data_IF_999831888149
#
_entry.id   IF_999831888149
#
_cell.length_a   1.000
_cell.length_b   1.000
_cell.length_c   1.000
_cell.angle_alpha   90.00
_cell.angle_beta   90.00
_cell.angle_gamma   90.00
#
_symmetry.space_group_name_H-M   'P 1'
#
loop_
_entity.id
_entity.type
_entity.pdbx_description
1 polymer ?
#
# COMPACT_ATOMS: atom_id res chain seq x y z
N UNK A 1 33.87 -45.87 55.22
CA UNK A 1 33.41 -44.44 54.84
C UNK A 1 33.19 -43.45 55.55
N UNK A 2 33.01 -42.64 56.13
CA UNK A 2 32.18 -41.60 56.52
C UNK A 2 31.16 -40.47 55.91
N UNK A 3 30.48 -40.21 56.16
CA UNK A 3 29.20 -38.90 55.45
C UNK A 3 30.20 -37.84 54.78
N UNK A 4 31.14 -37.50 55.57
CA UNK A 4 31.93 -36.05 54.86
C UNK A 4 32.46 -36.95 53.79
N UNK A 5 33.12 -38.15 53.61
CA UNK A 5 33.54 -38.18 52.21
C UNK A 5 32.58 -38.58 50.99
N UNK A 6 31.57 -38.80 51.10
CA UNK A 6 30.07 -38.77 50.13
C UNK A 6 29.87 -37.33 49.79
N UNK A 7 29.77 -36.24 50.71
CA UNK A 7 29.42 -35.26 50.65
C UNK A 7 30.69 -34.64 49.72
N UNK A 8 31.92 -34.56 49.88
CA UNK A 8 33.28 -34.66 49.22
C UNK A 8 32.91 -35.26 47.81
N UNK A 9 32.31 -36.09 47.47
CA UNK A 9 32.54 -36.80 46.27
C UNK A 9 30.92 -36.69 44.99
N UNK A 10 30.44 -36.24 46.01
CA UNK A 10 28.89 -35.43 45.80
C UNK A 10 29.19 -34.29 44.88
N UNK A 11 30.19 -32.99 45.45
CA UNK A 11 30.69 -31.78 45.05
C UNK A 11 31.97 -31.80 44.07
N UNK A 12 32.54 -33.24 44.10
CA UNK A 12 33.88 -33.08 43.03
C UNK A 12 33.05 -34.12 41.94
N UNK A 13 32.49 -34.79 42.16
CA UNK A 13 31.86 -35.72 40.64
C UNK A 13 30.82 -35.01 40.06
N UNK A 14 29.65 -34.68 40.72
CA UNK A 14 28.06 -34.11 39.97
C UNK A 14 28.26 -32.72 39.66
N UNK A 15 28.81 -31.35 40.74
CA UNK A 15 28.74 -30.27 40.48
C UNK A 15 29.61 -29.73 38.68
N UNK A 16 31.07 -30.29 38.46
CA UNK A 16 31.80 -30.30 37.34
C UNK A 16 30.92 -30.95 35.95
N UNK A 17 30.26 -32.03 36.05
CA UNK A 17 29.50 -32.38 35.38
C UNK A 17 28.15 -31.98 34.62
N UNK A 18 27.86 -30.60 35.62
CA UNK A 18 26.47 -30.16 35.57
C UNK A 18 26.98 -28.67 34.78
N UNK A 19 28.09 -28.09 35.25
CA UNK A 19 29.02 -27.12 34.26
C UNK A 19 30.07 -27.03 33.60
N UNK A 20 30.02 -27.56 32.54
CA UNK A 20 30.90 -28.23 32.09
C UNK A 20 32.17 -27.63 31.39
N UNK A 21 33.53 -27.34 32.30
CA UNK A 21 34.73 -27.33 31.88
C UNK A 21 35.16 -28.41 33.14
N UNK A 22 36.81 -28.85 32.72
CA UNK A 22 38.09 -28.39 32.02
C UNK A 22 39.12 -29.31 31.81
N UNK A 23 39.79 -29.43 31.21
CA UNK A 23 41.57 -30.01 31.31
C UNK A 23 41.14 -31.76 31.59
N UNK A 24 41.94 -31.85 31.08
CA UNK A 24 43.38 -32.35 30.14
C UNK A 24 43.27 -33.95 29.73
N UNK A 25 44.22 -34.03 29.11
CA UNK A 25 45.84 -33.86 28.34
C UNK A 25 45.47 -34.74 26.92
N UNK A 26 46.17 -33.72 25.90
CA UNK A 26 47.22 -33.91 25.18
C UNK A 26 46.91 -33.25 23.88
N UNK A 27 47.31 -31.37 23.43
CA UNK A 27 48.21 -31.43 22.20
C UNK A 27 46.68 -31.57 20.84
N UNK A 28 45.98 -30.80 21.27
CA UNK A 28 45.11 -30.17 19.79
C UNK A 28 44.09 -29.40 20.65
N UNK A 29 43.79 -28.18 20.22
CA UNK A 29 42.55 -26.96 20.22
C UNK A 29 41.57 -28.12 19.97
N UNK A 30 40.81 -28.92 20.82
CA UNK A 30 39.26 -29.13 20.73
C UNK A 30 38.34 -27.67 20.31
N UNK A 31 38.59 -27.23 19.54
CA UNK A 31 37.51 -26.60 18.60
C UNK A 31 36.33 -27.89 18.43
N UNK A 32 35.73 -27.76 19.54
CA UNK A 32 34.46 -28.99 19.06
C UNK A 32 33.99 -28.13 17.59
N UNK A 33 34.01 -28.40 16.74
CA UNK A 33 33.11 -28.42 15.57
C UNK A 33 31.97 -27.44 15.88
N UNK A 34 30.95 -26.66 15.87
CA UNK A 34 29.85 -26.73 15.96
C UNK A 34 28.89 -27.08 15.03
N UNK A 35 28.26 -28.66 15.46
CA UNK A 35 27.44 -29.00 14.83
C UNK A 35 25.82 -28.74 14.83
N UNK A 36 26.08 -27.66 14.21
CA UNK A 36 24.52 -26.71 14.11
C UNK A 36 23.81 -27.22 13.11
N UNK A 37 23.91 -28.47 12.34
CA UNK A 37 22.89 -29.49 11.51
C UNK A 37 21.68 -30.00 12.39
N UNK A 38 21.88 -29.91 13.98
CA UNK A 38 20.82 -30.14 14.84
C UNK A 38 19.97 -28.89 15.12
N UNK A 39 20.05 -27.71 14.58
CA UNK A 39 20.00 -26.75 14.88
C UNK A 39 19.30 -25.65 13.44
N UNK A 40 18.52 -26.20 12.79
CA UNK A 40 17.68 -26.10 11.73
C UNK A 40 16.33 -25.71 11.79
N UNK A 41 15.38 -26.10 12.72
CA UNK A 41 14.55 -25.85 13.75
C UNK A 41 14.21 -26.74 15.10
N UNK A 42 14.14 -26.16 16.32
CA UNK A 42 14.12 -27.43 17.67
C UNK A 42 12.72 -27.19 17.68
N UNK A 43 11.60 -26.36 17.24
CA UNK A 43 10.24 -26.01 17.40
C UNK A 43 9.20 -27.62 17.02
N UNK A 44 9.02 -28.25 18.26
CA UNK A 44 7.47 -28.99 17.45
C UNK A 44 6.08 -28.74 17.98
N UNK A 45 5.37 -28.31 16.86
CA UNK A 45 4.46 -27.75 17.45
C UNK A 45 3.20 -28.58 17.86
N UNK A 46 2.82 -27.45 18.81
CA UNK A 46 1.57 -28.41 19.94
C UNK A 46 0.89 -29.71 19.29
N UNK A 47 0.48 -29.82 18.18
CA UNK A 47 -0.49 -30.48 17.65
C UNK A 47 0.57 -31.72 17.30
N UNK A 48 1.64 -31.36 17.01
CA UNK A 48 2.80 -32.79 16.20
C UNK A 48 3.86 -33.24 17.32
N UNK A 49 3.28 -32.77 18.78
CA UNK A 49 3.76 -33.71 19.59
C UNK A 49 3.65 -34.93 19.89
N UNK A 50 4.23 -35.98 20.24
CA UNK A 50 4.32 -37.22 19.98
C UNK A 50 3.94 -37.94 21.16
N UNK A 51 3.42 -38.90 21.82
CA UNK A 51 2.78 -39.39 22.89
C UNK A 51 4.28 -40.00 23.58
N UNK A 52 5.15 -39.51 22.96
CA UNK A 52 6.70 -40.21 23.56
C UNK A 52 6.93 -38.94 24.00
N UNK A 53 6.92 -37.64 23.60
CA UNK A 53 7.58 -36.77 23.91
C UNK A 53 6.99 -35.85 24.99
N UNK A 54 5.72 -36.06 24.71
CA UNK A 54 4.55 -35.84 26.10
C UNK A 54 4.89 -35.86 27.49
N UNK A 55 5.25 -38.15 27.09
CA UNK A 55 5.98 -38.58 28.40
C UNK A 55 7.46 -37.64 28.46
N UNK A 56 8.10 -37.61 27.78
CA UNK A 56 9.14 -36.69 28.56
C UNK A 56 9.00 -35.53 29.57
N UNK A 57 7.98 -35.03 28.86
CA UNK A 57 7.70 -33.66 29.72
C UNK A 57 6.81 -33.88 31.13
N UNK A 58 6.05 -35.21 31.07
CA UNK A 58 5.15 -35.47 32.33
C UNK A 58 5.46 -37.06 32.85
N UNK A 59 6.63 -37.67 33.27
CA UNK A 59 7.29 -38.65 33.41
C UNK A 59 6.85 -39.34 35.04
N UNK A 60 7.34 -38.06 35.57
CA UNK A 60 7.68 -38.60 37.28
C UNK A 60 7.11 -36.81 37.82
N UNK A 61 7.65 -35.78 37.35
CA UNK A 61 6.88 -34.22 37.17
C UNK A 61 6.29 -33.19 36.34
N UNK A 62 5.67 -32.74 36.15
CA UNK A 62 4.74 -31.88 34.75
C UNK A 62 5.88 -30.90 34.67
N UNK A 63 6.79 -30.53 33.71
CA UNK A 63 7.25 -29.94 33.25
C UNK A 63 6.57 -28.36 33.30
N UNK A 64 6.61 -26.93 33.92
CA UNK A 64 6.05 -25.76 33.97
C UNK A 64 6.26 -25.28 32.70
N UNK A 65 5.39 -24.59 31.98
CA UNK A 65 5.96 -23.14 31.42
C UNK A 65 6.74 -22.38 31.60
N UNK A 66 7.86 -22.06 31.50
CA UNK A 66 8.89 -21.15 32.18
C UNK A 66 8.39 -19.54 31.94
N UNK A 67 7.87 -19.14 30.70
CA UNK A 67 7.28 -17.91 30.37
C UNK A 67 6.60 -18.17 29.13
N UNK A 68 5.64 -17.38 28.48
CA UNK A 68 5.13 -17.32 27.44
C UNK A 68 5.16 -16.05 26.49
N UNK A 69 6.05 -16.04 25.69
CA UNK A 69 6.12 -14.89 24.25
C UNK A 69 4.52 -14.80 23.84
N UNK A 70 5.06 -13.04 23.52
CA UNK A 70 3.79 -13.15 22.13
C UNK A 70 4.05 -12.06 21.33
N UNK A 71 4.39 -12.08 20.39
CA UNK A 71 4.80 -11.52 19.25
C UNK A 71 3.65 -10.86 18.82
N UNK A 72 3.70 -9.49 19.11
CA UNK A 72 2.26 -8.03 18.59
C UNK A 72 3.07 -6.61 18.06
N UNK A 73 3.74 -7.45 17.28
CA UNK A 73 4.29 -6.04 16.00
C UNK A 73 3.39 -5.26 15.15
N UNK A 74 2.90 -4.00 14.94
CA UNK A 74 2.07 -3.43 14.25
C UNK A 74 2.47 -3.31 13.35
N UNK A 75 1.32 -3.96 12.22
CA UNK A 75 2.06 -3.46 10.85
C UNK A 75 1.53 -2.06 10.05
N UNK A 76 2.53 -1.99 9.74
CA UNK A 76 3.09 -0.18 9.27
C UNK A 76 2.10 -0.21 8.05
N UNK A 77 1.04 1.06 8.11
CA UNK A 77 0.34 1.44 7.58
C UNK A 77 1.11 2.15 5.78
N UNK A 78 0.71 1.73 4.81
CA UNK A 78 1.00 1.80 3.60
C UNK A 78 0.29 3.06 3.03
N UNK A 79 0.38 4.20 3.72
CA UNK A 79 -0.60 5.24 3.58
C UNK A 79 -0.93 5.87 2.06
N UNK A 80 -1.45 5.65 1.29
CA UNK A 80 -1.33 6.46 0.27
C UNK A 80 -1.82 8.07 0.45
N UNK A 81 -1.57 9.16 -0.02
CA UNK A 81 -2.09 10.34 0.33
C UNK A 81 -3.31 10.75 -0.36
N UNK A 82 -4.44 10.02 0.11
CA UNK A 82 -5.92 10.22 -0.10
C UNK A 82 -6.60 11.46 0.18
N UNK A 83 -7.21 12.22 -0.76
CA UNK A 83 -8.14 13.10 0.54
C UNK A 83 -9.07 12.44 1.28
N UNK A 84 -8.47 12.93 2.50
CA UNK A 84 -9.12 11.80 3.67
C UNK A 84 -10.03 13.13 4.24
N UNK A 85 -11.56 12.75 4.92
CA UNK A 85 -12.20 13.32 5.57
C UNK A 85 -13.14 12.20 6.77
N UNK A 86 -13.80 13.17 7.40
CA UNK A 86 -14.35 12.20 8.52
C UNK A 86 -15.88 12.98 8.70
N UNK A 87 -16.71 12.34 8.67
CA UNK A 87 -18.58 12.43 8.97
C UNK A 87 -19.11 11.48 9.47
N UNK A 88 -19.80 12.10 10.27
CA UNK A 88 -21.02 11.17 11.02
C UNK A 88 -22.10 11.47 10.25
N UNK A 89 -22.38 12.52 9.75
CA UNK A 89 -23.44 12.95 9.45
C UNK A 89 -23.66 13.52 7.65
N UNK A 90 -24.56 12.46 7.05
CA UNK A 90 -24.81 12.42 5.89
C UNK A 90 -24.82 11.81 4.85
N UNK A 91 -25.81 11.10 3.75
CA UNK A 91 -25.57 10.06 3.20
C UNK A 91 -25.15 10.19 1.83
N UNK A 92 -24.16 11.87 1.35
CA UNK A 92 -23.95 12.08 -0.07
C UNK A 92 -23.28 12.88 0.32
N UNK A 93 -22.22 12.91 -0.89
CA UNK A 93 -21.18 13.96 -0.64
C UNK A 93 -21.01 14.66 -2.54
N UNK A 94 -21.37 15.81 -2.28
CA UNK A 94 -21.33 16.95 -3.60
C UNK A 94 -20.30 17.32 -3.91
N UNK A 95 -20.05 17.51 -5.06
CA UNK A 95 -18.73 18.16 -5.49
C UNK A 95 -19.42 19.00 -6.84
N UNK A 96 -19.07 20.82 -6.55
CA UNK A 96 -19.13 21.29 -7.30
C UNK A 96 -18.17 22.09 -8.06
N UNK A 97 -18.22 22.18 -9.36
CA UNK A 97 -16.80 23.03 -10.19
C UNK A 97 -17.46 23.71 -11.14
N UNK A 98 -16.72 24.87 -11.06
CA UNK A 98 -17.49 25.94 -12.13
C UNK A 98 -16.74 25.75 -13.14
N UNK A 99 -16.68 26.01 -14.86
CA UNK A 99 -16.09 26.44 -15.55
C UNK A 99 -15.31 27.90 -15.65
N UNK A 100 -14.61 27.86 -16.59
CA UNK A 100 -14.17 29.62 -17.06
C UNK A 100 -15.11 30.04 -17.96
N UNK A 101 -15.33 31.50 -17.34
CA UNK A 101 -15.82 32.14 -18.67
C UNK A 101 -15.53 32.45 -19.49
N UNK A 102 -16.40 32.86 -20.48
CA UNK A 102 -15.71 33.43 -22.01
C UNK A 102 -15.51 34.97 -21.91
N UNK A 103 -14.04 35.34 -21.80
CA UNK A 103 -13.49 36.43 -22.49
C UNK A 103 -14.11 36.83 -23.77
N UNK A 104 -14.08 38.30 -24.03
CA UNK A 104 -14.21 39.15 -25.23
C UNK A 104 -14.22 40.24 -25.61
N UNK A 105 -13.08 40.26 -26.96
CA UNK A 105 -12.77 40.91 -26.72
C UNK A 105 -13.43 42.39 -26.79
N UNK A 106 -12.70 43.83 -26.02
CA UNK A 106 -13.24 45.09 -25.97
C UNK A 106 -12.61 45.89 -27.28
N UNK A 107 -14.16 46.62 -27.60
CA UNK A 107 -13.75 47.41 -28.66
C UNK A 107 -13.99 48.86 -27.58
N UNK A 108 -13.66 49.18 -26.40
CA UNK A 108 -13.55 50.19 -25.91
C UNK A 108 -13.13 51.72 -26.62
N UNK A 109 -11.67 51.27 -27.58
CA UNK A 109 -11.19 52.14 -28.69
C UNK A 109 -11.43 52.48 -29.62
N UNK A 110 -12.66 51.61 -30.16
CA UNK A 110 -12.84 51.53 -31.33
C UNK A 110 -14.87 51.66 -31.64
N UNK A 111 -14.90 52.57 -30.85
CA UNK A 111 -16.60 52.57 -30.90
C UNK A 111 -16.64 53.72 -32.28
N UNK A 112 -17.89 52.82 -32.86
CA UNK A 112 -18.68 53.38 -34.02
C UNK A 112 -20.09 53.73 -33.88
N UNK A 113 -20.51 54.64 -34.72
CA UNK A 113 -21.59 55.57 -34.65
C UNK A 113 -22.86 54.26 -34.80
N UNK A 114 -23.73 54.02 -34.51
CA UNK A 114 -25.13 53.42 -34.66
C UNK A 114 -26.09 53.88 -36.06
N UNK A 115 -25.32 53.61 -37.19
CA UNK A 115 -26.24 53.25 -37.99
C UNK A 115 -26.76 51.84 -38.61
N UNK A 116 -27.81 51.96 -39.60
CA UNK A 116 -28.81 50.90 -39.98
C UNK A 116 -27.84 49.74 -40.55
N UNK A 117 -26.03 49.55 -40.26
CA UNK A 117 -25.55 48.67 -40.00
C UNK A 117 -24.67 48.74 -39.22
N UNK A 118 -24.42 49.26 -38.12
CA UNK A 118 -23.76 49.42 -36.84
C UNK A 118 -23.82 47.86 -35.86
N UNK A 119 -23.10 48.44 -34.77
CA UNK A 119 -23.19 46.67 -33.94
C UNK A 119 -24.23 47.18 -33.00
N UNK A 120 -25.19 46.61 -32.44
CA UNK A 120 -26.46 46.65 -31.62
C UNK A 120 -25.64 46.79 -30.04
N UNK A 121 -25.55 47.54 -29.58
CA UNK A 121 -24.84 47.66 -28.07
C UNK A 121 -25.68 47.58 -27.05
N UNK A 122 -26.12 46.20 -26.55
CA UNK A 122 -27.41 45.76 -25.83
C UNK A 122 -26.73 45.72 -24.14
N UNK A 123 -27.29 46.66 -23.66
CA UNK A 123 -26.91 46.68 -22.26
C UNK A 123 -27.92 45.62 -21.44
N UNK A 124 -27.85 45.36 -20.32
CA UNK A 124 -28.85 44.10 -19.43
C UNK A 124 -29.06 43.06 -19.70
N UNK A 125 -27.58 42.53 -20.12
CA UNK A 125 -28.08 41.09 -20.64
C UNK A 125 -27.39 40.02 -19.17
N UNK A 126 -27.81 38.83 -19.19
CA UNK A 126 -27.33 38.40 -18.24
C UNK A 126 -26.30 37.31 -18.24
N UNK A 127 -25.52 37.41 -17.49
CA UNK A 127 -24.25 36.28 -17.60
C UNK A 127 -24.00 35.13 -16.73
N UNK A 128 -24.75 33.93 -17.23
CA UNK A 128 -24.38 32.46 -16.33
C UNK A 128 -23.40 31.82 -15.99
N UNK A 129 -23.22 31.44 -14.68
CA UNK A 129 -21.90 30.97 -14.35
C UNK A 129 -22.34 29.34 -14.76
N UNK A 130 -21.57 28.34 -15.64
CA UNK A 130 -21.65 27.12 -16.15
C UNK A 130 -21.21 26.15 -14.82
N UNK A 131 -22.20 25.39 -13.98
CA UNK A 131 -21.76 24.62 -12.59
C UNK A 131 -21.51 23.23 -13.43
N UNK A 132 -20.70 22.33 -12.96
CA UNK A 132 -21.02 20.92 -12.96
C UNK A 132 -21.01 20.03 -11.45
N UNK A 133 -21.77 18.95 -11.59
CA UNK A 133 -22.27 18.95 -10.47
C UNK A 133 -22.15 17.16 -10.07
N UNK A 134 -20.83 16.76 -10.05
CA UNK A 134 -21.44 15.25 -9.15
C UNK A 134 -21.27 14.99 -7.96
N UNK A 135 -22.41 13.79 -7.72
CA UNK A 135 -22.45 13.22 -6.37
C UNK A 135 -22.39 12.11 -6.12
N UNK A 136 -21.79 11.44 -4.93
CA UNK A 136 -21.02 10.28 -4.64
C UNK A 136 -22.13 9.87 -3.64
N UNK A 137 -22.68 8.27 -3.45
CA UNK A 137 -23.42 7.92 -2.45
C UNK A 137 -23.11 6.65 -2.28
N UNK A 138 -22.53 5.47 -2.83
CA UNK A 138 -21.75 4.59 -2.72
C UNK A 138 -20.38 4.42 -1.09
N UNK A 139 -21.06 3.71 -0.31
CA UNK A 139 -20.65 3.41 0.98
C UNK A 139 -19.92 1.93 0.98
N UNK A 140 -18.90 1.35 1.21
CA UNK A 140 -17.95 0.40 1.55
C UNK A 140 -17.94 0.10 3.22
N UNK A 141 -17.78 -1.23 3.75
CA UNK A 141 -17.66 -1.51 4.77
C UNK A 141 -17.77 -3.19 5.03
N UNK A 142 -16.83 -3.05 6.05
CA UNK A 142 -16.34 -4.18 6.77
C UNK A 142 -16.55 -4.43 8.19
N UNK A 143 -16.51 -5.58 8.62
CA UNK A 143 -16.25 -5.93 10.26
C UNK A 143 -15.63 -7.20 10.54
N UNK A 144 -14.49 -7.35 11.42
CA UNK A 144 -13.52 -7.91 12.40
C UNK A 144 -14.44 -7.94 13.49
N UNK A 145 -14.93 -9.69 13.76
CA UNK A 145 -15.44 -10.01 15.00
C UNK A 145 -14.43 -11.27 15.85
N UNK A 146 -14.12 -11.00 16.74
CA UNK A 146 -13.19 -11.70 17.91
C UNK A 146 -14.18 -12.60 19.42
N UNK A 147 -14.04 -13.39 19.51
CA UNK A 147 -14.34 -13.41 21.08
C UNK A 147 -13.07 -13.65 22.01
N UNK A 148 -13.40 -13.09 23.05
CA UNK A 148 -12.75 -13.77 24.23
C UNK A 148 -13.22 -14.38 25.35
N UNK A 149 -12.91 -15.72 25.66
CA UNK A 149 -13.74 -16.89 26.80
C UNK A 149 -13.23 -16.78 28.27
N UNK A 150 -13.78 -16.44 29.00
CA UNK A 150 -13.26 -16.14 30.40
C UNK A 150 -12.45 -16.98 31.03
N UNK A 151 -13.25 -18.29 31.42
CA UNK A 151 -12.94 -19.69 32.04
C UNK A 151 -11.66 -20.33 31.36
N UNK A 152 -11.85 -20.23 30.20
CA UNK A 152 -11.07 -20.97 29.25
C UNK A 152 -9.52 -20.06 29.01
N UNK A 153 -9.10 -18.64 29.13
CA UNK A 153 -8.22 -18.20 29.09
C UNK A 153 -7.67 -18.30 30.20
N UNK A 154 -8.42 -18.33 31.96
CA UNK A 154 -7.76 -18.42 33.11
C UNK A 154 -7.53 -19.88 33.53
N UNK A 155 -7.69 -20.72 32.36
CA UNK A 155 -7.41 -22.23 32.45
C UNK A 155 -5.88 -22.27 31.73
N UNK A 156 -5.60 -21.83 30.75
CA UNK A 156 -4.28 -21.85 29.65
C UNK A 156 -3.13 -21.04 30.54
N UNK A 157 -3.70 -20.17 31.69
CA UNK A 157 -2.14 -18.99 31.74
C UNK A 157 -2.19 -19.61 33.52
N UNK A 158 -0.55 -19.44 33.77
CA UNK A 158 -0.32 -19.52 35.25
C UNK A 158 -1.10 -17.99 35.88
N UNK A 159 -1.04 -16.97 35.38
CA UNK A 159 -1.34 -15.66 35.86
C UNK A 159 -2.41 -14.74 35.05
N UNK A 160 -2.74 -13.76 35.50
CA UNK A 160 -3.42 -12.81 35.16
C UNK A 160 -2.81 -11.87 33.71
N UNK A 161 -1.14 -11.68 34.32
CA UNK A 161 -0.37 -10.98 33.32
C UNK A 161 -0.05 -11.92 31.95
N UNK A 162 -0.03 -13.37 32.59
CA UNK A 162 0.33 -14.27 31.00
C UNK A 162 -1.40 -13.78 29.79
N UNK A 163 -2.51 -13.54 30.67
CA UNK A 163 -3.90 -13.54 30.24
C UNK A 163 -4.06 -12.26 29.52
N UNK A 164 -3.45 -10.96 30.25
CA UNK A 164 -3.34 -9.82 29.36
C UNK A 164 -2.18 -9.86 28.40
N UNK A 165 -1.16 -10.39 28.30
CA UNK A 165 -0.25 -10.20 27.37
C UNK A 165 -1.14 -10.65 26.03
N UNK A 166 -1.90 -11.93 26.29
CA UNK A 166 -2.80 -12.89 24.72
C UNK A 166 -4.05 -11.61 24.52
N UNK A 167 -4.75 -11.28 25.59
CA UNK A 167 -5.61 -10.13 25.23
C UNK A 167 -4.91 -8.83 23.88
N UNK A 168 -4.07 -8.60 24.63
CA UNK A 168 -3.04 -7.22 23.95
C UNK A 168 -2.65 -7.86 22.11
N UNK A 169 -1.98 -8.99 22.41
CA UNK A 169 -2.19 -9.63 21.02
C UNK A 169 -3.12 -9.84 19.74
N UNK A 170 -4.16 -10.27 20.54
CA UNK A 170 -5.55 -10.53 19.62
C UNK A 170 -6.13 -8.88 19.28
N UNK A 171 -5.83 -8.03 20.23
CA UNK A 171 -6.10 -6.36 19.95
C UNK A 171 -5.46 -6.05 19.14
N UNK A 172 -3.89 -6.23 19.11
CA UNK A 172 -3.10 -5.89 17.91
C UNK A 172 -3.52 -6.47 16.87
N UNK A 173 -3.40 -7.87 16.75
CA UNK A 173 -3.87 -8.48 15.39
C UNK A 173 -5.10 -8.02 15.13
N UNK A 174 -5.73 -7.55 15.63
CA UNK A 174 -7.32 -6.85 14.85
C UNK A 174 -6.96 -5.88 14.40
N UNK A 175 -5.98 -5.09 14.99
CA UNK A 175 -5.47 -3.61 14.25
C UNK A 175 -5.21 -3.78 13.14
N UNK A 176 -3.98 -4.86 13.07
CA UNK A 176 -3.48 -5.12 11.90
C UNK A 176 -4.44 -5.35 10.61
N UNK A 177 -5.16 -6.03 10.80
CA UNK A 177 -6.61 -6.72 10.22
C UNK A 177 -7.23 -5.34 9.38
N UNK A 178 -7.59 -4.41 10.22
CA UNK A 178 -8.16 -3.65 10.05
C UNK A 178 -7.40 -2.55 9.44
N UNK A 179 -6.07 -2.48 9.35
CA UNK A 179 -4.81 -1.81 8.50
C UNK A 179 -4.95 -2.45 7.35
N UNK A 180 -4.57 -3.59 7.45
CA UNK A 180 -4.40 -4.35 6.17
C UNK A 180 -5.85 -4.15 4.98
N UNK A 181 -6.86 -4.02 5.37
CA UNK A 181 -8.56 -3.64 4.83
C UNK A 181 -8.28 -2.45 4.63
N UNK A 182 -8.25 -1.71 5.14
CA UNK A 182 -7.55 -0.22 4.79
C UNK A 182 -6.85 0.09 3.47
N UNK A 183 -5.99 -0.59 3.58
CA UNK A 183 -4.71 -0.22 2.57
C UNK A 183 -5.03 -1.16 1.36
N UNK A 184 -6.09 -2.34 1.39
CA UNK A 184 -6.84 -2.72 0.27
C UNK A 184 -7.65 -2.01 -0.20
N UNK A 185 -8.38 -1.12 0.44
CA UNK A 185 -9.44 -0.53 -0.33
C UNK A 185 -8.91 1.04 -1.15
N UNK A 186 -7.49 1.56 -0.30
CA UNK A 186 -6.73 2.37 -0.59
C UNK A 186 -6.51 2.00 -1.99
N UNK A 187 -5.75 1.02 -2.09
CA UNK A 187 -4.78 0.74 -3.37
C UNK A 187 -6.13 0.00 -4.47
N UNK A 188 -7.41 -0.43 -3.94
CA UNK A 188 -8.61 -0.71 -4.80
C UNK A 188 -9.42 0.78 -5.70
N UNK A 189 -9.04 1.84 -4.37
CA UNK A 189 -9.76 3.33 -5.20
C UNK A 189 -8.05 3.50 -6.62
N UNK A 190 -7.47 3.54 -6.17
CA UNK A 190 -6.40 4.01 -6.96
C UNK A 190 -6.26 3.10 -8.46
N UNK A 191 -6.74 1.56 -8.20
CA UNK A 191 -6.74 0.85 -8.89
C UNK A 191 -8.11 1.68 -10.37
N UNK A 192 -8.95 2.06 -9.46
CA UNK A 192 -10.17 2.54 -10.17
C UNK A 192 -9.94 3.80 -10.57
N UNK A 193 -8.98 4.37 -10.19
CA UNK A 193 -8.61 5.79 -10.73
C UNK A 193 -7.32 5.50 -12.14
N UNK A 194 -6.51 4.59 -11.53
CA UNK A 194 -5.70 3.86 -13.32
C UNK A 194 -6.67 3.69 -14.05
N UNK A 195 -7.85 2.91 -14.03
CA UNK A 195 -8.82 2.45 -15.40
C UNK A 195 -9.51 3.44 -15.69
N UNK A 196 -9.67 4.55 -15.28
CA UNK A 196 -10.09 5.67 -15.47
C UNK A 196 -9.36 6.83 -16.22
N UNK A 197 -8.21 6.43 -16.21
CA UNK A 197 -7.11 7.56 -16.65
C UNK A 197 -6.96 6.31 -18.10
N UNK A 198 -6.83 4.85 -18.23
CA UNK A 198 -6.93 4.39 -19.13
C UNK A 198 -7.40 4.40 -20.30
N UNK A 199 -8.71 4.45 -19.84
CA UNK A 199 -9.62 4.40 -20.96
C UNK A 199 -10.20 5.80 -20.98
N UNK A 200 -9.96 6.82 -20.53
CA UNK A 200 -9.42 8.34 -21.12
C UNK A 200 -9.13 8.83 -21.83
N UNK A 201 -7.63 7.84 -22.62
CA UNK A 201 -6.34 7.50 -23.08
C UNK A 201 -5.36 8.84 -22.57
N UNK A 202 -5.37 9.16 -20.79
CA UNK A 202 -4.50 9.63 -19.90
C UNK A 202 -3.07 8.52 -19.83
N UNK A 203 -2.83 8.30 -20.92
CA UNK A 203 -1.48 6.81 -20.76
C UNK A 203 -0.49 7.58 -21.09
N UNK A 204 0.86 7.61 -20.69
CA UNK A 204 2.39 7.60 -21.45
C UNK A 204 3.27 6.12 -21.29
N UNK A 205 2.48 5.68 -22.96
CA UNK A 205 3.38 4.31 -22.85
C UNK A 205 4.79 4.98 -22.85
N UNK A 206 5.46 4.75 -21.67
CA UNK A 206 7.10 5.10 -21.83
C UNK A 206 8.09 4.59 -23.01
N UNK A 207 8.29 3.09 -23.22
CA UNK A 207 8.79 2.74 -24.33
C UNK A 207 8.97 3.00 -25.31
N UNK A 208 7.30 3.43 -25.78
CA UNK A 208 7.11 4.01 -27.32
C UNK A 208 7.19 5.11 -27.16
N UNK A 209 6.77 6.34 -26.41
CA UNK A 209 6.83 7.23 -26.10
C UNK A 209 8.91 8.11 -26.68
N UNK A 210 9.54 6.88 -25.75
CA UNK A 210 11.08 6.94 -25.57
C UNK A 210 11.68 7.16 -27.24
N UNK A 211 11.18 5.20 -27.65
CA UNK A 211 11.21 5.55 -29.12
C UNK A 211 11.29 6.10 -30.16
N UNK A 212 9.93 6.53 -30.00
CA UNK A 212 9.86 7.89 -31.02
C UNK A 212 10.08 9.16 -30.95
N UNK A 213 10.84 9.44 -29.53
CA UNK A 213 11.33 10.82 -29.24
C UNK A 213 12.64 10.76 -30.25
N UNK A 214 13.57 9.44 -29.79
CA UNK A 214 14.93 8.98 -30.48
C UNK A 214 14.97 8.84 -31.86
N UNK A 215 13.43 8.40 -32.40
CA UNK A 215 13.56 7.95 -33.94
C UNK A 215 13.68 6.72 -33.92
N UNK A 216 14.12 5.75 -32.94
CA UNK A 216 14.36 4.61 -32.87
C UNK A 216 13.74 3.44 -33.61
N UNK A 217 14.41 2.41 -34.42
CA UNK A 217 13.78 1.33 -35.21
C UNK A 217 13.85 0.14 -34.81
N UNK A 218 13.46 -1.07 -34.65
CA UNK A 218 13.81 -2.21 -34.05
C UNK A 218 14.99 -2.57 -34.16
N UNK A 219 15.95 -2.20 -34.98
CA UNK A 219 17.38 -2.46 -35.56
C UNK A 219 18.34 -1.61 -35.37
N UNK A 220 17.47 -0.54 -34.07
CA UNK A 220 18.91 0.43 -33.56
C UNK A 220 19.20 -0.28 -32.53
N UNK A 221 20.56 -0.08 -31.74
CA UNK A 221 21.08 -0.53 -30.91
C UNK A 221 21.02 0.26 -29.87
N UNK A 222 19.82 1.10 -29.94
CA UNK A 222 19.45 1.75 -28.15
C UNK A 222 17.86 2.14 -28.23
N UNK A 223 17.09 0.65 -29.14
CA UNK A 223 15.73 0.79 -29.01
C UNK A 223 14.93 0.02 -27.38
N UNK A 224 14.49 0.56 -26.91
CA UNK A 224 13.99 -0.16 -26.60
C UNK A 224 12.81 -1.20 -26.09
N UNK A 225 12.85 -2.02 -25.40
CA UNK A 225 11.53 -2.95 -24.96
C UNK A 225 11.04 -3.43 -23.82
N UNK A 226 10.14 -4.23 -23.63
CA UNK A 226 9.93 -4.56 -22.23
C UNK A 226 11.11 -5.39 -21.38
N UNK A 227 12.09 -6.10 -22.38
CA UNK A 227 13.24 -7.07 -22.24
C UNK A 227 14.20 -6.24 -21.99
N UNK A 228 14.31 -4.77 -22.03
CA UNK A 228 15.70 -4.00 -21.89
C UNK A 228 15.82 -3.23 -21.35
N UNK A 229 15.12 -2.52 -21.09
CA UNK A 229 14.29 -1.25 -20.60
C UNK A 229 15.32 -0.99 -18.91
N UNK A 230 15.74 -1.79 -18.08
CA UNK A 230 15.60 -1.96 -16.60
C UNK A 230 17.60 -1.50 -17.31
N UNK A 231 17.97 -2.15 -18.57
CA UNK A 231 19.57 -2.03 -18.48
C UNK A 231 20.41 -0.43 -19.32
N UNK A 232 18.68 0.12 -19.87
CA UNK A 232 19.05 1.50 -20.61
C UNK A 232 19.01 2.48 -19.51
N UNK A 233 20.57 3.02 -18.63
CA UNK A 233 20.50 3.93 -18.00
C UNK A 233 19.99 5.74 -18.58
N UNK A 234 20.21 5.57 -19.81
CA UNK A 234 19.10 6.60 -20.47
C UNK A 234 18.03 6.99 -20.92
N UNK A 235 17.38 5.85 -21.08
CA UNK A 235 15.77 5.85 -20.57
C UNK A 235 15.42 5.79 -19.25
N UNK A 236 15.59 5.19 -18.36
CA UNK A 236 15.62 5.58 -16.80
C UNK A 236 15.99 6.90 -16.67
N UNK A 237 16.88 7.85 -16.61
CA UNK A 237 16.82 8.95 -16.65
C UNK A 237 16.11 10.47 -17.53
N UNK A 238 15.07 9.27 -18.68
CA UNK A 238 14.84 10.26 -19.27
C UNK A 238 13.24 10.49 -18.47
N UNK A 239 13.11 8.61 -18.21
CA UNK A 239 11.86 8.88 -17.55
C UNK A 239 11.75 9.53 -16.23
N UNK A 240 12.95 10.14 -15.23
CA UNK A 240 12.79 10.95 -14.41
C UNK A 240 12.39 11.96 -14.95
N UNK A 241 12.87 12.75 -15.86
CA UNK A 241 12.67 14.50 -16.61
C UNK A 241 11.65 14.04 -16.83
N UNK A 242 11.09 13.08 -17.78
CA UNK A 242 9.54 13.47 -18.08
C UNK A 242 8.54 13.28 -16.38
N UNK A 243 8.98 12.75 -15.75
CA UNK A 243 8.28 12.72 -14.73
C UNK A 243 8.19 14.67 -13.79
N UNK A 244 9.43 14.78 -14.24
CA UNK A 244 9.50 16.45 -13.09
C UNK A 244 8.80 17.19 -13.85
N UNK A 245 8.77 16.82 -15.35
CA UNK A 245 7.91 18.07 -16.61
C UNK A 245 6.33 18.08 -16.32
N UNK A 246 5.99 16.07 -16.07
CA UNK A 246 4.86 16.22 -16.16
C UNK A 246 3.97 16.92 -14.97
N UNK A 247 4.48 16.95 -13.44
CA UNK A 247 4.48 17.55 -12.24
C UNK A 247 4.10 19.01 -12.66
N UNK A 248 5.08 19.74 -13.58
CA UNK A 248 4.79 20.88 -14.08
C UNK A 248 3.46 21.26 -15.28
N UNK A 249 3.52 20.49 -16.18
CA UNK A 249 2.81 20.76 -16.77
C UNK A 249 1.20 20.38 -16.37
N UNK A 250 1.03 19.90 -14.66
CA UNK A 250 -0.67 19.60 -14.57
C UNK A 250 -0.85 20.65 -13.89
N UNK A 251 0.41 21.82 -13.64
CA UNK A 251 0.10 23.07 -12.87
C UNK A 251 -0.79 24.10 -13.81
N UNK A 252 -0.67 23.45 -15.20
CA UNK A 252 -0.96 24.65 -16.19
C UNK A 252 -2.60 24.10 -16.24
N UNK A 253 -3.49 25.52 -16.32
CA UNK A 253 -5.09 25.23 -16.31
C UNK A 253 -5.03 24.69 -17.86
N UNK A 254 -6.01 22.88 -18.14
CA UNK A 254 -6.35 22.65 -18.81
C UNK A 254 -7.19 21.77 -19.04
N UNK A 255 -7.64 20.69 -20.02
CA UNK A 255 -8.55 19.53 -19.60
C UNK A 255 -7.75 18.23 -20.42
N UNK A 256 -6.70 18.53 -20.84
CA UNK A 256 -5.57 16.79 -21.98
C UNK A 256 -5.65 15.95 -20.18
N UNK A 257 -5.50 16.49 -19.54
CA UNK A 257 -4.91 15.28 -17.84
C UNK A 257 -6.36 14.77 -17.23
N UNK A 258 -7.59 15.34 -17.60
CA UNK A 258 -8.27 15.16 -16.98
C UNK A 258 -9.52 14.89 -17.61
N UNK A 259 -11.04 14.43 -17.46
CA UNK A 259 -12.42 13.62 -18.41
C UNK A 259 -12.70 14.77 -19.31
N UNK A 260 -11.89 15.77 -19.30
CA UNK A 260 -12.71 16.43 -20.29
C UNK A 260 -13.93 17.59 -20.29
N UNK A 261 -14.23 17.37 -19.19
CA UNK A 261 -15.57 18.28 -18.91
C UNK A 261 -15.50 19.47 -18.27
N UNK A 262 -14.33 19.75 -17.33
CA UNK A 262 -14.03 21.14 -17.04
C UNK A 262 -12.51 21.12 -16.95
N UNK A 263 -12.02 22.60 -17.19
CA UNK A 263 -10.48 22.85 -17.01
C UNK A 263 -10.08 22.54 -16.10
N UNK A 264 -9.43 22.29 -15.07
CA UNK A 264 -8.22 22.74 -14.51
C UNK A 264 -6.79 22.69 -13.91
N UNK A 265 -6.30 22.63 -12.99
CA UNK A 265 -4.67 22.16 -12.65
C UNK A 265 -4.70 21.65 -11.12
N UNK A 266 -3.52 21.47 -11.31
CA UNK A 266 -3.01 20.63 -10.06
C UNK A 266 -2.10 21.07 -9.47
N UNK A 267 -2.48 22.08 -8.14
CA UNK A 267 -1.01 22.68 -7.41
C UNK A 267 0.08 21.49 -7.14
N UNK A 268 1.39 21.78 -7.19
CA UNK A 268 2.86 21.15 -6.58
C UNK A 268 2.27 20.10 -5.34
N UNK A 269 2.01 21.25 -4.63
CA UNK A 269 1.59 20.68 -2.93
C UNK A 269 0.42 19.51 -3.03
N UNK A 270 -0.22 19.37 -3.98
CA UNK A 270 -1.17 18.49 -3.93
C UNK A 270 -0.86 17.16 -5.17
N UNK A 271 -0.18 17.74 -5.95
CA UNK A 271 0.45 16.21 -6.99
C UNK A 271 0.55 15.60 -6.13
N UNK A 272 0.71 13.83 -6.54
CA UNK A 272 0.69 13.06 -6.04
C UNK A 272 1.18 11.94 -7.23
N UNK A 273 2.21 11.22 -6.55
CA UNK A 273 2.83 9.84 -7.32
C UNK A 273 3.48 8.43 -6.72
N UNK A 274 2.48 7.88 -7.63
CA UNK A 274 2.78 6.22 -7.05
C UNK A 274 3.60 5.42 -8.18
N UNK A 275 4.48 4.67 -7.02
CA UNK A 275 5.48 4.08 -8.56
C UNK A 275 5.41 2.26 -8.00
N UNK A 276 5.31 1.36 -8.80
CA UNK A 276 5.90 0.23 -8.26
C UNK A 276 7.48 0.48 -7.10
N UNK A 277 7.38 -0.74 -6.47
CA UNK A 277 8.96 -0.75 -5.97
C UNK A 277 9.86 -1.50 -6.59
N UNK A 278 9.64 -1.87 -7.47
CA UNK A 278 11.19 -2.69 -8.42
C UNK A 278 11.30 -1.06 -9.36
N UNK A 279 10.50 -0.92 -9.94
CA UNK A 279 10.28 0.29 -10.98
C UNK A 279 11.47 1.26 -10.43
N UNK A 280 10.96 1.73 -8.81
CA UNK A 280 11.44 3.22 -8.50
C UNK A 280 12.86 2.18 -8.08
N UNK A 281 13.17 1.51 -7.37
CA UNK A 281 14.49 1.26 -7.46
C UNK A 281 15.59 0.99 -8.53
N UNK A 282 15.23 0.43 -9.79
CA UNK A 282 15.71 0.63 -10.91
C UNK A 282 16.01 2.40 -11.24
N UNK A 283 14.93 3.26 -11.10
CA UNK A 283 15.41 4.83 -11.30
C UNK A 283 16.16 4.85 -10.35
N UNK A 284 16.00 4.86 -9.01
CA UNK A 284 17.16 5.49 -8.09
C UNK A 284 18.86 4.73 -8.48
N UNK A 285 18.58 3.51 -8.68
CA UNK A 285 20.37 3.20 -9.18
C UNK A 285 20.57 3.87 -10.27
N UNK A 286 19.88 4.63 -11.07
CA UNK A 286 20.10 4.88 -12.56
C UNK A 286 20.89 6.43 -11.96
N UNK A 287 20.23 7.26 -10.94
CA UNK A 287 20.93 8.30 -10.31
C UNK A 287 21.43 8.38 -9.75
N UNK A 288 21.92 7.28 -8.50
CA UNK A 288 23.09 6.73 -7.45
C UNK A 288 24.18 6.84 -8.80
N UNK A 289 23.87 6.49 -10.05
CA UNK A 289 25.57 6.29 -10.89
C UNK A 289 26.07 7.97 -11.50
N UNK A 290 25.16 8.84 -11.13
CA UNK A 290 25.62 9.74 -12.13
C UNK A 290 25.73 11.25 -11.20
N UNK A 291 25.04 11.44 -9.84
CA UNK A 291 24.79 12.54 -8.94
C UNK A 291 25.02 12.13 -7.35
N UNK A 292 25.62 13.20 -7.06
CA UNK A 292 25.63 13.19 -5.42
C UNK A 292 24.38 13.64 -5.06
N UNK A 293 24.14 12.30 -3.69
CA UNK A 293 22.67 12.50 -3.51
C UNK A 293 21.71 13.45 -2.88
N UNK A 294 22.03 14.60 -2.40
CA UNK A 294 21.78 16.06 -1.61
C UNK A 294 21.18 16.88 -3.18
N UNK A 295 21.95 16.57 -4.90
CA UNK A 295 21.11 17.45 -5.71
C UNK A 295 20.10 16.22 -6.22
N UNK A 296 19.61 15.36 -5.58
CA UNK A 296 19.23 13.71 -6.16
C UNK A 296 17.55 13.65 -5.59
N UNK A 297 16.83 14.48 -5.66
CA UNK A 297 15.23 15.34 -5.22
C UNK A 297 14.75 14.85 -6.51
N UNK A 298 15.45 14.10 -7.40
CA UNK A 298 14.98 14.31 -8.76
C UNK A 298 13.68 13.66 -9.87
N UNK A 299 13.26 12.70 -8.67
CA UNK A 299 11.89 12.02 -8.93
C UNK A 299 10.90 12.96 -8.26
N UNK A 300 10.78 14.24 -7.29
CA UNK A 300 9.92 14.62 -6.33
C UNK A 300 9.25 13.94 -5.56
N UNK A 301 8.84 13.90 -4.70
CA UNK A 301 7.96 13.13 -3.34
C UNK A 301 6.99 12.35 -4.19
N UNK A 302 7.53 10.85 -4.27
CA UNK A 302 6.71 9.89 -5.01
C UNK A 302 6.60 8.66 -3.08
N UNK A 303 5.57 7.72 -3.61
CA UNK A 303 5.34 6.88 -2.63
C UNK A 303 5.26 5.30 -3.89
N UNK A 304 5.95 4.23 -2.74
CA UNK A 304 5.99 3.23 -3.61
C UNK A 304 4.66 2.38 -3.78
N UNK A 305 4.30 1.29 -4.16
CA UNK A 305 3.16 0.00 -3.75
C UNK A 305 4.07 -1.13 -4.75
N UNK A 306 3.95 -1.97 -3.80
CA UNK A 306 4.21 -3.59 -3.76
C UNK A 306 3.56 -4.54 -5.01
N UNK A 307 2.31 -3.81 -5.13
CA UNK A 307 2.12 -4.62 -6.29
C UNK A 307 0.50 -4.06 -6.54
N UNK A 308 0.06 -4.38 -7.38
CA UNK A 308 -1.67 -3.29 -7.49
C UNK A 308 -2.54 -3.99 -7.62
N UNK A 309 -2.68 -5.08 -7.36
CA UNK A 309 -3.75 -5.97 -7.28
C UNK A 309 -3.88 -7.35 -6.04
N UNK A 310 -2.52 -7.62 -5.94
CA UNK A 310 -1.85 -8.84 -4.98
C UNK A 310 -0.74 -9.36 -5.06
N UNK A 311 0.17 -10.25 -4.67
CA UNK A 311 1.11 -10.10 -4.73
C UNK A 311 1.58 -11.46 -5.18
N UNK A 312 2.21 -12.19 -6.08
CA UNK A 312 2.04 -12.81 -6.63
C UNK A 312 3.30 -14.27 -5.98
N UNK A 313 3.84 -15.71 -5.99
CA UNK A 313 3.88 -15.89 -5.07
C UNK A 313 5.52 -16.46 -5.18
N UNK A 314 6.26 -15.29 -6.02
CA UNK A 314 7.52 -15.30 -6.21
C UNK A 314 8.10 -14.49 -5.23
N UNK A 315 9.38 -14.79 -4.57
CA UNK A 315 9.96 -13.95 -3.51
C UNK A 315 10.15 -12.59 -3.95
N UNK A 316 11.07 -12.81 -5.58
CA UNK A 316 10.88 -11.43 -5.58
C UNK A 316 9.96 -10.90 -6.96
N UNK A 317 8.91 -10.42 -6.92
CA UNK A 317 8.02 -9.76 -8.58
C UNK A 317 8.77 -9.32 -9.46
N UNK A 318 8.52 -9.38 -10.57
CA UNK A 318 8.52 -8.57 -12.15
C UNK A 318 7.55 -8.21 -12.76
N UNK A 319 8.08 -6.87 -12.80
CA UNK A 319 7.09 -6.70 -14.53
C UNK A 319 7.42 -7.34 -15.92
N UNK A 320 6.39 -7.97 -15.81
CA UNK A 320 5.97 -9.54 -17.03
C UNK A 320 4.76 -9.42 -17.31
N UNK A 321 4.19 -9.76 -18.43
CA UNK A 321 3.32 -9.89 -19.20
C UNK A 321 2.50 -10.58 -18.40
N UNK A 322 0.92 -10.76 -17.84
CA UNK A 322 0.27 -11.72 -17.10
C UNK A 322 0.64 -11.46 -15.68
N UNK A 323 1.49 -10.66 -14.72
CA UNK A 323 2.02 -10.77 -13.55
C UNK A 323 0.54 -9.68 -12.85
N UNK A 324 0.34 -10.00 -11.71
CA UNK A 324 -0.72 -9.44 -10.59
C UNK A 324 0.04 -8.46 -9.88
N UNK A 325 1.36 -8.24 -10.34
CA UNK A 325 2.06 -7.03 -9.81
C UNK A 325 1.74 -5.85 -10.58
N UNK A 326 2.00 -6.02 -11.79
CA UNK A 326 1.61 -4.55 -12.44
C UNK A 326 1.12 -4.31 -13.35
N UNK A 327 -0.11 -5.47 -13.34
CA UNK A 327 -1.58 -5.54 -14.25
C UNK A 327 -2.60 -4.96 -13.37
N UNK A 328 -3.04 -4.02 -13.51
CA UNK A 328 -4.54 -3.73 -13.01
C UNK A 328 -5.63 -4.13 -13.92
N UNK A 329 -6.23 -5.29 -13.37
CA UNK A 329 -7.53 -5.95 -13.86
C UNK A 329 -8.53 -5.35 -12.90
N UNK A 330 -9.90 -4.76 -13.60
CA UNK A 330 -11.08 -4.63 -12.87
C UNK A 330 -12.13 -4.81 -14.04
N UNK A 331 -13.51 -5.51 -13.23
CA UNK A 331 -14.45 -5.42 -13.73
C UNK A 331 -15.40 -4.64 -14.08
N UNK A 332 -15.60 -3.85 -15.21
CA UNK A 332 -16.34 -2.44 -15.40
C UNK A 332 -17.80 -3.02 -15.53
N UNK A 333 -19.06 -2.84 -14.52
CA UNK A 333 -20.54 -2.98 -14.81
C UNK A 333 -20.98 -2.18 -15.75
N UNK A 334 -20.74 -2.50 -17.60
CA UNK A 334 -21.75 -1.65 -18.33
C UNK A 334 -23.03 -2.63 -18.47
N UNK A 335 -23.74 -2.24 -19.41
CA UNK A 335 -25.78 -2.62 -19.26
C UNK A 335 -25.50 -4.03 -19.45
N UNK A 336 -25.19 -4.97 -18.90
CA UNK A 336 -25.74 -6.76 -18.58
C UNK A 336 -24.27 -7.63 -18.86
N UNK A 337 -23.47 -7.49 -19.22
CA UNK A 337 -22.04 -8.37 -18.97
C UNK A 337 -21.01 -7.58 -18.73
N UNK A 338 -20.43 -8.18 -17.53
CA UNK A 338 -19.70 -7.48 -16.63
C UNK A 338 -17.98 -7.87 -17.19
N UNK A 339 -17.90 -6.92 -18.45
CA UNK A 339 -16.36 -6.43 -19.30
C UNK A 339 -15.36 -6.54 -18.23
N UNK A 340 -14.38 -7.47 -18.28
CA UNK A 340 -13.51 -7.21 -17.31
C UNK A 340 -12.07 -6.77 -18.25
N UNK A 341 -11.61 -5.17 -17.78
CA UNK A 341 -10.88 -4.44 -18.14
C UNK A 341 -9.15 -4.44 -17.36
N UNK A 342 -8.48 -5.13 -18.69
CA UNK A 342 -7.05 -5.50 -17.78
C UNK A 342 -6.17 -4.27 -19.10
N UNK A 343 -5.47 -3.58 -17.73
CA UNK A 343 -4.15 -2.82 -18.37
C UNK A 343 -2.75 -3.87 -17.76
N UNK A 344 -2.22 -4.08 -18.81
CA UNK A 344 -0.77 -4.47 -18.36
C UNK A 344 0.54 -3.36 -17.97
N UNK A 345 1.22 -3.70 -17.53
CA UNK A 345 2.90 -2.47 -17.45
C UNK A 345 2.68 -1.69 -16.65
N UNK A 346 1.40 -1.39 -15.58
CA UNK A 346 1.73 0.03 -14.70
C UNK A 346 2.55 0.10 -13.75
N UNK A 347 3.44 1.04 -14.51
CA UNK A 347 4.73 0.95 -13.67
C UNK A 347 4.76 2.61 -12.88
N UNK A 348 3.55 3.11 -13.03
CA UNK A 348 2.90 4.54 -12.34
C UNK A 348 2.17 5.36 -12.68
N UNK A 349 1.62 5.92 -11.20
CA UNK A 349 0.15 6.77 -11.55
C UNK A 349 0.62 8.46 -11.00
N UNK A 350 0.47 9.13 -11.45
CA UNK A 350 0.11 10.75 -10.99
C UNK A 350 -0.85 11.08 -11.43
N UNK A 351 -1.78 11.87 -10.23
CA UNK A 351 -2.66 12.19 -9.85
C UNK A 351 -2.74 13.57 -8.77
N UNK A 352 -4.08 14.25 -8.81
CA UNK A 352 -4.58 14.76 -7.80
C UNK A 352 -4.28 14.47 -6.49
N UNK A 353 -4.55 15.07 -5.53
CA UNK A 353 -4.46 14.59 -4.06
C UNK A 353 -6.55 14.33 -4.30
N UNK A 354 -7.25 15.74 -4.93
CA UNK A 354 -8.51 15.91 -4.72
C UNK A 354 -9.44 14.69 -5.86
N UNK A 355 -8.05 13.64 -6.80
CA UNK A 355 -8.85 12.52 -7.69
C UNK A 355 -9.44 11.56 -7.12
N UNK A 356 -8.89 11.21 -5.69
CA UNK A 356 -9.14 9.76 -5.05
C UNK A 356 -9.77 10.66 -3.49
N UNK A 357 -10.61 10.11 -2.98
CA UNK A 357 -10.99 10.49 -2.04
C UNK A 357 -11.41 9.27 -0.77
N UNK A 358 -11.53 9.18 0.41
CA UNK A 358 -11.89 8.16 1.60
C UNK A 358 -12.53 8.69 2.34
N UNK A 359 -13.24 8.53 3.04
CA UNK A 359 -14.21 9.59 4.27
C UNK A 359 -14.70 8.60 5.15
N UNK A 360 -14.06 8.82 6.86
CA UNK A 360 -14.67 7.88 7.43
C UNK A 360 -16.51 8.26 7.96
N UNK A 361 -17.44 6.92 7.74
CA UNK A 361 -18.70 7.34 7.95
C UNK A 361 -18.95 6.54 9.22
N UNK A 362 -18.15 5.58 10.09
CA UNK A 362 -18.30 5.21 11.02
C UNK A 362 -17.16 4.04 11.34
N UNK A 363 -16.54 4.55 12.39
CA UNK A 363 -15.90 3.57 13.21
C UNK A 363 -16.30 3.33 14.62
N UNK A 364 -16.71 2.32 14.53
CA UNK A 364 -17.25 1.61 16.09
C UNK A 364 -17.63 0.32 16.40
N UNK A 365 -16.63 0.15 17.38
CA UNK A 365 -16.42 -1.16 18.43
C UNK A 365 -18.22 -1.52 19.16
N UNK A 366 -18.42 -2.79 19.14
CA UNK A 366 -19.58 -2.97 19.98
C UNK A 366 -19.17 -4.11 20.48
N UNK A 367 -19.73 -4.73 21.64
CA UNK A 367 -19.99 -6.00 21.95
C UNK A 367 -20.65 -6.57 22.85
N UNK A 368 -21.32 -8.09 22.66
CA UNK A 368 -22.20 -8.81 23.42
C UNK A 368 -21.43 -10.16 24.22
N UNK A 369 -21.85 -9.96 25.40
CA UNK A 369 -21.62 -11.10 26.40
C UNK A 369 -22.80 -11.74 26.17
N UNK A 370 -22.15 -13.35 25.93
CA UNK A 370 -23.12 -14.69 26.05
C UNK A 370 -22.79 -15.20 27.33
N UNK A 371 -23.97 -15.48 27.72
CA UNK A 371 -24.00 -16.33 29.51
C UNK A 371 -24.31 -17.43 29.39
N UNK A 372 -24.82 -18.23 28.55
CA UNK A 372 -24.44 -19.41 28.56
C UNK A 372 -23.09 -19.97 28.18
N UNK A 373 -22.22 -19.70 27.55
CA UNK A 373 -21.17 -20.05 27.55
C UNK A 373 -20.00 -19.24 27.62
N UNK A 374 -20.13 -18.48 28.65
CA UNK A 374 -18.84 -17.16 29.32
C UNK A 374 -17.95 -16.70 28.13
N UNK A 375 -18.36 -16.18 27.07
CA UNK A 375 -17.28 -15.56 26.35
C UNK A 375 -18.22 -13.98 25.73
N UNK A 376 -17.68 -12.90 25.51
CA UNK A 376 -17.72 -11.80 25.13
C UNK A 376 -17.29 -11.69 23.58
N UNK A 377 -18.25 -11.38 22.40
CA UNK A 377 -18.14 -10.98 21.40
C UNK A 377 -17.75 -9.23 20.87
N UNK A 378 -17.15 -9.25 20.66
CA UNK A 378 -15.99 -7.57 19.93
C UNK A 378 -16.95 -7.58 18.18
N UNK A 379 -17.46 -7.06 17.89
CA UNK A 379 -17.70 -6.72 16.18
C UNK A 379 -17.18 -5.50 16.04
N UNK A 380 -16.13 -5.06 15.81
CA UNK A 380 -15.33 -3.75 15.29
C UNK A 380 -16.30 -3.36 13.92
N UNK A 381 -17.01 -2.20 13.68
CA UNK A 381 -17.76 -1.93 12.42
C UNK A 381 -17.03 -0.67 11.68
N UNK A 382 -16.23 -1.03 10.44
CA UNK A 382 -15.80 0.40 9.81
C UNK A 382 -16.32 0.64 8.39
N UNK A 383 -17.23 1.45 8.52
CA UNK A 383 -17.62 2.27 7.28
C UNK A 383 -16.89 3.38 6.71
N UNK A 384 -16.62 3.38 5.24
CA UNK A 384 -16.12 4.52 4.73
C UNK A 384 -16.92 4.90 3.58
N UNK A 385 -16.93 5.95 2.88
CA UNK A 385 -17.75 6.38 1.29
C UNK A 385 -16.13 6.96 0.80
N UNK A 386 -16.27 5.91 -0.35
CA UNK A 386 -14.72 5.89 -1.44
C UNK A 386 -15.68 6.39 -2.69
N UNK A 387 -14.97 7.32 -3.21
CA UNK A 387 -14.80 7.48 -4.81
C UNK A 387 -13.56 8.18 -5.52
N UNK A 388 -13.78 8.65 -6.64
CA UNK A 388 -13.10 9.04 -7.55
C UNK A 388 -13.40 10.34 -8.27
N UNK A 389 -12.96 11.35 -8.70
CA UNK A 389 -13.25 12.11 -9.22
C UNK A 389 -12.63 13.03 -10.76
N UNK A 390 -13.12 12.00 -11.38
CA UNK A 390 -12.06 12.22 -12.94
C UNK A 390 -12.20 13.57 -13.40
N UNK A 391 -12.91 14.84 -13.04
CA UNK A 391 -12.65 16.04 -13.51
C UNK A 391 -10.99 16.20 -12.76
N UNK A 392 -10.85 15.48 -12.11
CA UNK A 392 -9.28 16.17 -11.10
C UNK A 392 -7.92 15.54 -12.25
N UNK A 393 -6.98 15.42 -12.33
CA UNK A 393 -5.63 14.98 -13.03
C UNK A 393 -5.55 13.44 -12.42
N UNK A 394 -5.67 12.37 -13.55
CA UNK A 394 -5.00 11.75 -13.53
C UNK A 394 -4.58 11.23 -14.19
N UNK A 395 -3.11 10.96 -14.68
CA UNK A 395 -2.11 10.16 -15.78
C UNK A 395 -1.41 8.68 -15.41
N UNK A 396 -2.18 8.18 -16.19
CA UNK A 396 -0.57 6.27 -15.59
C UNK A 396 0.33 6.66 -16.71
N UNK A 397 0.99 5.69 -16.02
CA UNK A 397 2.65 5.45 -16.58
C UNK A 397 2.47 4.03 -16.95
N UNK A 398 2.47 3.64 -18.11
CA UNK A 398 2.44 1.87 -18.16
C UNK A 398 4.08 2.22 -19.16
N UNK A 399 4.59 0.98 -19.45
CA UNK A 399 5.53 0.82 -20.04
C UNK A 399 5.25 0.23 -21.40
N UNK A 400 4.38 -0.42 -21.79
CA UNK A 400 3.99 -0.90 -22.93
C UNK A 400 2.81 -0.08 -23.52
#
# INVERSE_FOLDING_TARGET
>A
MTFSNIATLLNTVIVPNLFGQGEDVSHNPITIAEDLRNVVDIGTAIADLSASDLKNYMSDLVVGIFDTYTDSRAFKDETYDLFLSEQDYGGAIQRIKCKLLSASDTNILTLVAASNSGPDYTDGKYYATEYDVKIYTKDIGFKVKYSISTEMFKKSFTSAAGVAKLIAMIEANVENTIRLELNGMARGILRKLILSAATGSRNIQLITTYNTMKGYTSEDPGYITLANWSDSTAFKLWVQTLMLELRKYITDYNEKYNDGSVPTFTPESDARCVLLTEFAAQLDVALGSVYHKEMVEGTGAYRTINFWQNSTPDLLPQIASGSMHDQVVETVKDSGEGATVTIDHVVGLVYDRFSAFLTTKLDKTTSKYVPEEDFTTYFHHMVKSAAIDTRNTAVILTLA
#
